data_IF_282401526457
#
_entry.id   IF_282401526457
#
_cell.length_a   1.000
_cell.length_b   1.000
_cell.length_c   1.000
_cell.angle_alpha   90.00
_cell.angle_beta   90.00
_cell.angle_gamma   90.00
#
_symmetry.space_group_name_H-M   'P 1'
#
loop_
_entity.id
_entity.type
_entity.pdbx_description
1 polymer ?
#
# COMPACT_ATOMS: atom_id res chain seq x y z
N UNK A 1 -34.50 -26.53 37.90
CA UNK A 1 -33.77 -26.69 36.82
C UNK A 1 -32.62 -27.58 37.26
N UNK A 2 -32.42 -28.84 36.43
CA UNK A 2 -31.85 -29.54 36.67
C UNK A 2 -30.53 -29.24 36.23
N UNK A 3 -29.55 -30.43 37.28
CA UNK A 3 -28.25 -30.14 36.78
C UNK A 3 -27.96 -30.19 35.52
N UNK A 4 -28.21 -30.31 34.63
CA UNK A 4 -27.65 -31.19 33.59
C UNK A 4 -27.88 -29.58 32.36
N UNK A 5 -28.72 -29.10 32.63
CA UNK A 5 -29.46 -28.30 31.26
C UNK A 5 -28.47 -26.78 31.96
N UNK A 6 -27.86 -26.45 32.95
CA UNK A 6 -26.81 -25.04 32.54
C UNK A 6 -25.16 -25.69 32.46
N UNK A 7 -24.69 -26.61 31.96
CA UNK A 7 -23.97 -27.26 31.28
C UNK A 7 -24.22 -26.71 29.66
N UNK A 8 -25.54 -27.34 29.06
CA UNK A 8 -25.85 -26.92 28.04
C UNK A 8 -26.09 -25.62 27.01
N UNK A 9 -26.24 -24.45 28.40
CA UNK A 9 -26.44 -23.31 28.05
C UNK A 9 -25.45 -22.58 28.01
N UNK A 10 -24.38 -23.17 29.02
CA UNK A 10 -23.50 -22.80 28.66
C UNK A 10 -22.45 -23.25 27.54
N UNK A 11 -22.32 -24.35 27.21
CA UNK A 11 -21.57 -24.41 25.70
C UNK A 11 -22.30 -23.48 24.82
N UNK A 12 -23.39 -24.00 24.03
CA UNK A 12 -23.93 -23.01 23.68
C UNK A 12 -23.63 -21.52 23.76
N UNK A 13 -24.01 -21.23 24.77
CA UNK A 13 -22.96 -19.44 24.44
C UNK A 13 -21.40 -19.48 24.53
N UNK A 14 -20.80 -20.35 24.58
CA UNK A 14 -19.61 -20.05 24.06
C UNK A 14 -18.99 -20.35 23.30
N UNK A 15 -20.25 -21.50 22.30
CA UNK A 15 -19.77 -21.66 20.51
C UNK A 15 -20.45 -19.68 19.95
N UNK A 16 -21.37 -19.21 20.53
CA UNK A 16 -22.14 -18.19 19.61
C UNK A 16 -21.04 -17.36 20.07
N UNK A 17 -20.42 -16.95 21.23
CA UNK A 17 -19.65 -16.32 22.04
C UNK A 17 -18.44 -15.74 20.49
N UNK A 18 -18.00 -17.17 20.99
CA UNK A 18 -16.89 -17.67 19.45
C UNK A 18 -16.95 -17.01 18.38
N UNK A 19 -17.81 -17.42 18.10
CA UNK A 19 -18.23 -17.17 16.17
C UNK A 19 -18.61 -15.66 16.20
N UNK A 20 -19.38 -14.96 16.68
CA UNK A 20 -19.57 -13.56 17.44
C UNK A 20 -18.30 -12.83 17.06
N UNK A 21 -17.73 -13.25 18.10
CA UNK A 21 -16.20 -12.75 18.07
C UNK A 21 -15.00 -12.77 16.97
N UNK A 22 -15.14 -13.72 15.95
CA UNK A 22 -14.05 -14.41 15.02
C UNK A 22 -14.69 -13.12 14.12
N UNK A 23 -16.31 -13.21 13.64
CA UNK A 23 -16.66 -12.37 12.98
C UNK A 23 -16.57 -10.94 12.92
N UNK A 24 -16.39 -10.29 14.54
CA UNK A 24 -16.28 -9.07 14.42
C UNK A 24 -14.69 -8.74 14.17
N UNK A 25 -13.36 -10.26 14.00
CA UNK A 25 -12.16 -9.49 13.96
C UNK A 25 -11.97 -9.92 12.56
N UNK A 26 -12.75 -10.59 12.00
CA UNK A 26 -13.13 -10.75 10.53
C UNK A 26 -13.63 -9.09 9.45
N UNK A 27 -14.29 -8.82 9.93
CA UNK A 27 -14.87 -7.08 10.25
C UNK A 27 -13.43 -6.18 10.09
N UNK A 28 -12.88 -6.35 11.91
CA UNK A 28 -11.54 -5.04 11.53
C UNK A 28 -10.30 -5.16 10.92
N UNK A 29 -10.37 -6.50 10.72
CA UNK A 29 -9.25 -7.33 9.23
C UNK A 29 -9.84 -6.55 8.24
N UNK A 30 -11.19 -7.03 7.69
CA UNK A 30 -11.23 -6.16 6.12
C UNK A 30 -10.57 -5.14 6.10
N UNK A 31 -11.68 -4.12 7.14
CA UNK A 31 -11.56 -2.42 7.14
C UNK A 31 -9.94 -2.19 7.04
N UNK A 32 -8.77 -2.76 7.94
CA UNK A 32 -6.98 -2.71 7.58
C UNK A 32 -7.40 -2.47 6.34
N UNK A 33 -7.68 -4.07 5.88
CA UNK A 33 -7.19 -4.27 4.35
C UNK A 33 -7.57 -3.24 3.33
N UNK A 34 -8.93 -3.07 3.04
CA UNK A 34 -9.21 -1.78 2.45
C UNK A 34 -8.42 -0.25 2.45
N UNK A 35 -8.36 0.01 3.79
CA UNK A 35 -7.53 1.32 4.41
C UNK A 35 -6.46 1.25 3.39
N UNK A 36 -5.45 0.05 3.85
CA UNK A 36 -4.16 -0.29 3.15
C UNK A 36 -4.22 -0.28 1.85
N UNK A 37 -4.99 -1.03 1.06
CA UNK A 37 -5.57 -0.68 -0.14
C UNK A 37 -5.55 0.46 -1.29
N UNK A 38 -5.90 1.65 -0.30
CA UNK A 38 -6.44 2.64 -0.87
C UNK A 38 -5.22 3.71 -0.53
N UNK A 39 -4.42 3.60 0.74
CA UNK A 39 -2.98 3.80 1.04
C UNK A 39 -1.89 3.70 -0.14
N UNK A 40 -1.95 2.53 -0.31
CA UNK A 40 -0.90 2.06 -1.53
C UNK A 40 -1.33 3.02 -2.51
N UNK A 41 -2.57 2.91 -3.07
CA UNK A 41 -3.05 3.10 -4.92
C UNK A 41 -2.71 4.86 -4.57
N UNK A 42 -3.19 4.98 -3.27
CA UNK A 42 -3.23 7.08 -3.25
C UNK A 42 -1.24 7.42 -3.05
N UNK A 43 -0.52 6.22 -2.83
CA UNK A 43 0.70 6.65 -2.31
C UNK A 43 1.43 5.98 -4.21
N UNK A 44 0.98 5.88 -4.47
CA UNK A 44 1.56 4.93 -6.50
C UNK A 44 1.21 6.01 -7.03
N UNK A 45 0.04 6.83 -7.04
CA UNK A 45 -0.54 8.33 -7.74
C UNK A 45 0.26 9.64 -6.95
N UNK A 46 0.59 9.82 -5.85
CA UNK A 46 1.35 10.97 -5.14
C UNK A 46 3.05 10.76 -5.41
N UNK A 47 3.71 9.59 -5.70
CA UNK A 47 4.79 9.55 -6.07
C UNK A 47 4.75 10.03 -7.79
N UNK A 48 4.06 9.27 -8.25
CA UNK A 48 4.21 9.67 -9.94
C UNK A 48 3.60 11.11 -9.92
N UNK A 49 3.18 11.48 -9.27
CA UNK A 49 2.78 13.27 -9.73
C UNK A 49 4.15 13.75 -9.18
N UNK A 50 4.34 13.57 -8.54
CA UNK A 50 5.75 14.19 -7.83
C UNK A 50 6.93 13.88 -8.72
N UNK A 51 7.24 13.03 -9.45
CA UNK A 51 8.13 12.68 -10.40
C UNK A 51 7.51 12.98 -11.73
N UNK A 52 6.06 13.65 -12.01
CA UNK A 52 5.57 14.16 -13.69
C UNK A 52 5.73 15.89 -13.50
N UNK A 53 5.99 16.30 -12.19
CA UNK A 53 6.71 17.83 -12.29
C UNK A 53 7.72 18.11 -11.87
N UNK A 54 8.92 16.85 -11.58
CA UNK A 54 10.50 17.19 -11.70
C UNK A 54 11.21 16.41 -12.20
N UNK A 55 11.11 17.11 -13.79
CA UNK A 55 11.61 16.20 -15.04
C UNK A 55 12.80 17.21 -15.10
N UNK A 56 13.30 16.54 -16.40
CA UNK A 56 14.75 17.00 -15.99
C UNK A 56 14.84 18.47 -16.68
N UNK A 57 13.61 18.70 -17.27
CA UNK A 57 13.66 20.43 -17.66
C UNK A 57 13.57 21.14 -16.66
N UNK A 58 13.00 20.74 -15.11
CA UNK A 58 12.67 21.40 -13.66
C UNK A 58 14.03 22.09 -13.55
N UNK A 59 13.64 23.45 -12.62
CA UNK A 59 15.07 24.15 -12.38
C UNK A 59 14.78 24.25 -10.93
N UNK A 60 13.91 23.71 -10.16
CA UNK A 60 13.76 23.76 -8.57
C UNK A 60 14.57 22.41 -7.70
N UNK A 61 14.69 23.21 -6.64
CA UNK A 61 15.37 21.98 -5.83
C UNK A 61 14.32 20.86 -5.59
N UNK A 62 15.71 19.56 -5.65
CA UNK A 62 15.05 18.37 -5.95
C UNK A 62 15.03 18.22 -6.93
N UNK A 63 15.34 18.88 -8.16
CA UNK A 63 15.26 18.29 -9.61
C UNK A 63 16.46 17.90 -10.29
N UNK A 64 16.40 16.92 -10.77
CA UNK A 64 15.42 16.20 -11.31
C UNK A 64 14.96 14.86 -10.35
N UNK A 65 13.78 14.43 -10.76
CA UNK A 65 13.62 13.53 -9.33
C UNK A 65 14.70 12.16 -9.62
N UNK A 66 14.71 11.39 -8.48
CA UNK A 66 15.76 10.41 -8.55
C UNK A 66 14.65 9.38 -7.56
N UNK A 67 14.96 8.19 -8.00
CA UNK A 67 14.53 6.83 -7.34
C UNK A 67 14.16 7.17 -6.03
N UNK A 68 15.20 7.42 -5.31
CA UNK A 68 15.31 7.26 -3.59
C UNK A 68 14.73 9.03 -3.59
N UNK A 69 14.43 10.16 -4.08
CA UNK A 69 13.44 10.93 -4.10
C UNK A 69 12.38 10.93 -3.82
N UNK A 70 11.92 9.96 -4.88
CA UNK A 70 10.16 9.35 -4.80
C UNK A 70 10.29 8.35 -3.58
N UNK A 71 10.89 7.12 -3.20
CA UNK A 71 10.86 6.44 -2.42
C UNK A 71 10.46 7.34 -1.01
N UNK A 72 11.87 8.66 -0.73
CA UNK A 72 11.64 9.14 0.51
C UNK A 72 10.41 9.64 0.92
N UNK A 73 9.86 10.54 -0.54
CA UNK A 73 8.40 11.36 -0.55
C UNK A 73 7.44 10.32 -0.62
N UNK A 74 6.80 8.75 -0.85
CA UNK A 74 6.13 8.14 -0.71
C UNK A 74 6.09 7.51 0.28
N UNK A 75 7.01 7.75 1.12
CA UNK A 75 7.03 6.90 2.54
C UNK A 75 6.80 7.51 3.56
N UNK A 76 6.94 9.14 3.00
CA UNK A 76 6.60 9.99 3.94
C UNK A 76 5.04 10.42 4.31
N UNK A 77 4.31 9.76 2.86
CA UNK A 77 2.66 10.23 3.01
C UNK A 77 2.20 8.74 3.49
N UNK A 78 2.58 7.74 4.36
CA UNK A 78 2.13 6.63 4.35
C UNK A 78 1.72 6.25 6.08
N UNK A 79 1.03 7.44 6.35
CA UNK A 79 0.75 7.00 7.92
C UNK A 79 -0.26 5.83 8.78
N UNK A 80 0.29 5.56 9.56
CA UNK A 80 -0.14 4.16 9.76
C UNK A 80 0.65 3.31 9.33
N UNK A 81 1.35 2.87 8.54
CA UNK A 81 1.98 1.68 8.01
C UNK A 81 3.51 1.98 8.36
N UNK A 82 4.22 1.24 8.37
CA UNK A 82 5.75 1.11 8.50
C UNK A 82 6.28 1.33 7.38
N UNK A 83 7.02 2.38 7.35
CA UNK A 83 7.87 3.09 5.89
C UNK A 83 8.62 1.69 5.41
N UNK A 84 9.15 1.16 6.36
CA UNK A 84 10.58 0.17 5.66
C UNK A 84 9.84 -0.92 5.30
N UNK A 85 8.22 -0.91 5.36
CA UNK A 85 7.88 -2.48 4.89
C UNK A 85 7.17 -2.09 3.36
N UNK A 86 7.48 -0.36 3.43
CA UNK A 86 7.03 -0.25 1.94
C UNK A 86 7.66 -0.40 0.97
N UNK A 87 7.67 -1.26 -0.14
CA UNK A 87 8.63 -1.25 -1.15
C UNK A 87 7.71 -0.28 -2.50
N UNK A 88 9.22 0.76 -2.82
CA UNK A 88 8.57 1.82 -3.36
C UNK A 88 9.33 1.56 -5.08
N UNK A 89 8.98 0.87 -6.27
CA UNK A 89 9.67 0.76 -7.80
C UNK A 89 9.29 1.82 -8.20
N UNK A 90 10.37 2.48 -8.82
CA UNK A 90 10.04 3.79 -9.92
C UNK A 90 10.58 3.22 -10.93
N UNK A 91 10.08 3.28 -12.43
CA UNK A 91 10.36 3.09 -13.70
C UNK A 91 10.05 3.60 -14.44
N UNK A 92 11.39 3.80 -15.31
CA UNK A 92 11.38 6.05 -16.38
C UNK A 92 11.03 4.83 -18.01
N UNK A 93 10.93 5.78 -18.59
CA UNK A 93 10.59 5.07 -20.40
C UNK A 93 12.51 5.01 -20.74
N UNK A 94 11.72 4.05 -21.85
CA UNK A 94 13.22 3.74 -22.14
C UNK A 94 13.55 3.65 -23.76
N UNK A 95 12.53 4.38 -24.36
CA UNK A 95 12.32 4.23 -25.56
C UNK A 95 12.78 6.25 -26.04
N UNK A 96 13.49 5.67 -27.35
CA UNK A 96 13.86 7.41 -27.59
C UNK A 96 14.79 8.19 -26.53
N UNK A 97 14.45 9.71 -26.60
CA UNK A 97 15.27 10.10 -26.15
C UNK A 97 15.24 9.84 -24.61
N UNK A 98 14.19 9.33 -23.46
CA UNK A 98 13.90 8.89 -22.84
C UNK A 98 14.66 8.01 -22.21
N UNK A 99 15.77 7.37 -22.87
CA UNK A 99 16.79 6.19 -22.70
C UNK A 99 17.64 6.43 -21.37
N UNK A 100 17.87 7.61 -20.71
CA UNK A 100 18.45 7.79 -19.54
C UNK A 100 17.75 8.34 -18.62
N UNK A 101 18.19 7.70 -17.03
CA UNK A 101 17.41 8.18 -15.97
C UNK A 101 17.91 9.68 -15.68
N UNK A 102 18.52 10.00 -15.79
CA UNK A 102 19.36 11.90 -16.01
C UNK A 102 18.34 12.76 -16.89
N UNK A 103 17.57 12.09 -17.95
CA UNK A 103 17.35 13.06 -19.24
C UNK A 103 15.89 12.72 -19.79
N UNK A 104 15.16 12.32 -18.29
CA UNK A 104 13.68 12.29 -18.16
C UNK A 104 12.86 13.51 -18.08
N UNK A 105 12.79 13.87 -19.51
CA UNK A 105 12.10 15.34 -20.18
C UNK A 105 10.89 15.25 -20.11
N UNK A 106 10.01 16.61 -20.79
CA UNK A 106 8.51 16.09 -21.29
C UNK A 106 8.51 15.16 -22.37
N UNK A 107 7.43 14.63 -22.22
CA UNK A 107 7.02 13.48 -22.90
C UNK A 107 7.30 11.93 -22.70
N UNK A 108 8.38 11.98 -21.79
CA UNK A 108 8.58 11.20 -21.29
C UNK A 108 7.36 10.42 -20.02
N UNK A 109 7.64 8.86 -20.16
CA UNK A 109 6.58 8.17 -19.05
C UNK A 109 7.83 8.17 -17.50
N UNK A 110 6.73 7.93 -16.49
CA UNK A 110 7.22 7.41 -15.35
C UNK A 110 6.19 6.80 -14.81
N UNK A 111 6.40 5.26 -14.27
CA UNK A 111 5.79 4.72 -13.43
C UNK A 111 6.21 4.12 -12.19
N UNK A 112 5.46 4.83 -11.28
CA UNK A 112 5.81 4.28 -9.74
C UNK A 112 4.31 3.09 -9.41
N UNK A 113 5.04 2.12 -8.96
CA UNK A 113 4.88 0.85 -8.27
C UNK A 113 5.19 0.88 -6.93
N UNK A 114 4.06 1.05 -6.19
CA UNK A 114 3.92 0.41 -4.44
C UNK A 114 3.78 -0.68 -4.58
N UNK A 115 4.04 -1.00 -3.14
CA UNK A 115 3.83 -2.92 -2.38
C UNK A 115 4.01 -2.74 -0.78
N UNK A 116 3.17 -3.01 -0.31
CA UNK A 116 3.11 -3.59 0.88
C UNK A 116 2.47 -4.68 1.23
N UNK A 117 3.23 -5.22 2.39
CA UNK A 117 2.97 -7.28 2.70
C UNK A 117 1.93 -6.95 3.53
N UNK A 118 0.87 -6.78 4.11
CA UNK A 118 -0.45 -6.91 4.97
C UNK A 118 -0.72 -8.39 5.46
N UNK A 119 -0.54 -8.61 6.93
CA UNK A 119 -0.73 -9.42 7.47
C UNK A 119 -2.61 -9.22 8.39
N UNK A 120 -2.74 -10.26 8.55
CA UNK A 120 -4.28 -11.08 9.11
C UNK A 120 -3.96 -10.67 10.70
N UNK A 121 -4.65 -10.12 11.45
CA UNK A 121 -4.46 -10.49 13.02
C UNK A 121 -5.58 -11.75 13.97
N UNK A 122 -6.63 -11.93 12.23
CA UNK A 122 -7.36 -13.17 12.38
C UNK A 122 -6.61 -14.49 13.03
N UNK A 123 -6.63 -15.16 14.23
CA UNK A 123 -5.54 -16.34 14.86
C UNK A 123 -5.75 -17.18 14.16
N UNK A 124 -7.01 -17.55 13.08
CA UNK A 124 -7.04 -18.74 12.38
C UNK A 124 -6.71 -18.30 11.08
N UNK A 125 -5.77 -17.62 10.75
CA UNK A 125 -5.52 -18.18 9.34
C UNK A 125 -3.43 -17.54 9.68
N UNK A 126 -3.03 -18.79 9.80
CA UNK A 126 -2.04 -18.79 10.16
C UNK A 126 -0.77 -18.30 9.04
N UNK A 127 -0.41 -17.10 9.48
CA UNK A 127 0.73 -15.99 8.77
C UNK A 127 0.47 -15.90 6.63
N UNK A 128 -1.21 -16.36 7.08
CA UNK A 128 -1.38 -15.83 5.44
C UNK A 128 -1.04 -14.47 5.12
N UNK A 129 0.22 -13.99 4.63
CA UNK A 129 0.43 -12.30 4.24
C UNK A 129 0.50 -11.98 2.40
N UNK A 130 -0.47 -11.44 2.29
CA UNK A 130 -1.37 -10.83 0.87
C UNK A 130 -0.59 -9.25 0.78
N UNK A 131 0.38 -9.24 -0.26
CA UNK A 131 1.26 -8.31 -0.77
C UNK A 131 -0.09 -7.43 -1.63
N UNK A 132 -0.04 -6.34 -1.20
CA UNK A 132 -1.09 -5.26 -1.90
C UNK A 132 -0.26 -4.46 -2.54
N UNK A 133 -0.33 -4.21 -3.85
CA UNK A 133 0.28 -3.27 -4.68
C UNK A 133 -0.58 -2.67 -5.64
N UNK A 134 0.22 -1.46 -6.30
CA UNK A 134 -0.73 -0.48 -7.13
C UNK A 134 0.45 0.09 -7.81
N UNK A 135 0.36 0.30 -8.95
CA UNK A 135 0.98 1.09 -10.01
C UNK A 135 0.27 2.08 -10.67
N UNK A 136 1.36 3.43 -10.82
CA UNK A 136 0.36 4.54 -11.41
C UNK A 136 1.53 5.17 -12.59
N UNK A 137 1.06 5.42 -13.48
CA UNK A 137 1.69 5.50 -14.80
C UNK A 137 1.54 7.17 -15.22
N UNK A 138 2.38 8.32 -15.38
CA UNK A 138 2.29 9.59 -16.32
C UNK A 138 3.28 10.24 -16.66
N UNK A 139 3.03 10.86 -18.07
CA UNK A 139 3.98 11.48 -19.14
C UNK A 139 3.97 12.90 -17.76
N UNK A 140 5.62 12.62 -18.20
CA UNK A 140 6.45 14.06 -17.43
C UNK A 140 6.21 15.32 -18.62
N UNK A 141 5.83 16.33 -17.41
CA UNK A 141 5.23 17.58 -17.81
C UNK A 141 6.31 18.40 -18.01
N UNK A 142 7.53 18.83 -17.14
CA UNK A 142 8.65 19.04 -17.39
C UNK A 142 10.22 19.00 -17.65
#
# INVERSE_FOLDING_TARGET
MKPGERGSALVEFALVSTATLMLMLGIVDFGRALYTYHLVANAARSGTRYAMVRGSTCTVTGCPATTDSIQTFVRGLAPGIDPNSLAVTTTWSSTGACNDPANQGPGCTVAVQVSYPFRFIVPLLPRFTMTMSSTSQMVISQ
#
